data_IF_817928992730
#
_entry.id   IF_817928992730
#
_cell.length_a   1.000
_cell.length_b   1.000
_cell.length_c   1.000
_cell.angle_alpha   90.00
_cell.angle_beta   90.00
_cell.angle_gamma   90.00
#
_symmetry.space_group_name_H-M   'P 1'
#
loop_
_entity.id
_entity.type
_entity.pdbx_description
1 polymer ?
#
# COMPACT_ATOMS: atom_id res chain seq x y z
N UNK A 1 -12.94 19.33 -4.73
CA UNK A 1 -11.48 19.12 -4.33
C UNK A 1 -11.47 17.72 -3.95
N UNK A 2 -12.16 17.49 -2.74
CA UNK A 2 -12.16 16.34 -2.43
C UNK A 2 -12.20 14.61 -3.11
N UNK A 3 -12.81 15.33 -4.53
CA UNK A 3 -12.78 13.79 -5.73
C UNK A 3 -12.00 14.03 -6.28
N UNK A 4 -11.09 14.99 -6.10
CA UNK A 4 -9.64 14.81 -7.03
C UNK A 4 -9.16 14.27 -6.31
N UNK A 5 -8.45 14.74 -4.81
CA UNK A 5 -7.98 13.99 -3.91
C UNK A 5 -7.45 12.55 -3.65
N UNK A 6 -9.03 12.42 -4.07
CA UNK A 6 -9.15 10.84 -3.78
C UNK A 6 -8.81 10.40 -5.03
N UNK A 7 -9.05 10.67 -6.34
CA UNK A 7 -8.43 9.97 -7.66
C UNK A 7 -6.95 10.13 -7.30
N UNK A 8 -6.12 10.95 -7.07
CA UNK A 8 -4.88 11.07 -6.77
C UNK A 8 -4.35 9.97 -5.62
N UNK A 9 -4.66 9.89 -4.78
CA UNK A 9 -5.14 9.17 -3.70
C UNK A 9 -4.86 7.53 -4.27
N UNK A 10 -6.12 7.31 -5.06
CA UNK A 10 -6.05 5.66 -5.47
C UNK A 10 -5.19 5.41 -6.37
N UNK A 11 -4.46 6.62 -7.44
CA UNK A 11 -3.46 6.60 -8.49
C UNK A 11 -2.64 6.21 -7.39
N UNK A 12 -1.94 6.78 -6.39
CA UNK A 12 -0.54 6.94 -5.79
C UNK A 12 -0.61 5.64 -5.36
N UNK A 13 -1.77 5.09 -4.19
CA UNK A 13 -2.03 3.58 -4.21
C UNK A 13 -1.57 2.35 -4.96
N UNK A 14 -2.05 2.26 -6.04
CA UNK A 14 -1.83 1.82 -6.85
C UNK A 14 -0.42 2.08 -7.76
N UNK A 15 0.07 2.85 -7.98
CA UNK A 15 1.61 3.09 -8.02
C UNK A 15 2.02 2.16 -7.11
N UNK A 16 2.13 2.46 -5.78
CA UNK A 16 2.62 1.56 -4.84
C UNK A 16 2.76 0.02 -5.24
N UNK A 17 1.28 -0.18 -5.27
CA UNK A 17 1.06 -1.83 -5.22
C UNK A 17 2.26 -2.24 -6.41
N UNK A 18 2.22 -1.16 -7.68
CA UNK A 18 3.17 -1.69 -8.82
C UNK A 18 4.43 -1.90 -8.55
N UNK A 19 5.00 -0.76 -7.49
CA UNK A 19 5.94 -0.86 -7.20
C UNK A 19 6.78 -2.17 -6.26
N UNK A 20 5.55 -2.68 -5.32
CA UNK A 20 6.24 -3.32 -4.37
C UNK A 20 6.17 -4.92 -5.14
N UNK A 21 5.06 -5.02 -6.07
CA UNK A 21 5.27 -6.30 -6.74
C UNK A 21 5.84 -6.51 -8.04
N UNK A 22 6.95 -5.40 -8.42
CA UNK A 22 8.07 -5.46 -9.35
C UNK A 22 9.44 -5.40 -8.28
N UNK A 23 9.56 -4.72 -6.91
CA UNK A 23 10.73 -5.02 -5.88
C UNK A 23 10.52 -6.31 -6.00
N UNK A 24 9.17 -7.32 -5.59
CA UNK A 24 9.09 -9.02 -5.00
C UNK A 24 10.00 -9.40 -6.34
N UNK A 25 9.31 -9.55 -7.62
CA UNK A 25 9.66 -9.78 -8.28
C UNK A 25 11.23 -10.00 -8.88
N UNK A 26 11.66 -8.92 -8.74
CA UNK A 26 13.59 -8.72 -8.82
C UNK A 26 14.04 -9.58 -7.92
N UNK A 27 13.70 -9.32 -6.24
CA UNK A 27 14.05 -10.26 -5.40
C UNK A 27 13.69 -11.61 -5.62
N UNK A 28 12.72 -12.22 -6.49
CA UNK A 28 12.17 -13.69 -6.75
C UNK A 28 13.62 -13.95 -8.13
N UNK A 29 14.21 -12.92 -8.79
CA UNK A 29 15.24 -13.43 -9.90
C UNK A 29 16.45 -13.19 -9.04
N UNK A 30 16.64 -12.84 -8.65
CA UNK A 30 17.83 -12.70 -7.68
C UNK A 30 17.88 -14.19 -7.08
N UNK A 31 17.14 -14.47 -5.69
CA UNK A 31 17.15 -16.06 -5.37
C UNK A 31 17.22 -17.06 -6.73
N UNK A 32 16.72 -17.01 -7.70
CA UNK A 32 16.70 -17.78 -8.52
C UNK A 32 18.14 -17.81 -8.89
N UNK A 33 18.61 -16.74 -9.37
CA UNK A 33 20.19 -16.61 -10.23
C UNK A 33 21.13 -17.17 -9.02
N UNK A 34 21.27 -17.08 -7.76
CA UNK A 34 21.80 -17.71 -6.94
C UNK A 34 21.37 -18.89 -6.54
N UNK A 35 20.43 -19.76 -7.00
CA UNK A 35 19.74 -21.02 -7.02
C UNK A 35 20.60 -21.67 -8.37
N UNK A 36 20.88 -21.22 -9.33
CA UNK A 36 21.57 -21.73 -10.64
C UNK A 36 22.76 -21.76 -10.41
N UNK A 37 23.79 -20.44 -9.44
CA UNK A 37 25.57 -19.90 -9.52
C UNK A 37 25.59 -20.93 -8.75
N UNK A 38 24.85 -21.23 -7.27
CA UNK A 38 25.36 -22.77 -6.34
C UNK A 38 25.42 -23.80 -6.45
N UNK A 39 26.57 -24.52 -7.05
CA UNK A 39 25.94 -25.68 -7.56
C UNK A 39 26.76 -26.40 -5.86
N UNK A 40 25.96 -27.42 -6.12
CA UNK A 40 26.51 -28.22 -4.28
C UNK A 40 25.55 -27.44 -3.05
N UNK A 41 24.52 -27.16 -3.24
CA UNK A 41 23.74 -27.21 -2.12
C UNK A 41 22.81 -28.18 -1.59
N UNK A 42 22.95 -27.86 -0.68
CA UNK A 42 22.40 -28.91 0.25
C UNK A 42 20.54 -28.94 -0.13
N UNK A 43 20.22 -29.81 -0.03
CA UNK A 43 18.78 -30.58 -0.68
C UNK A 43 17.77 -29.68 0.41
N UNK A 44 18.16 -29.05 1.69
CA UNK A 44 17.13 -28.42 2.58
C UNK A 44 17.65 -27.09 2.25
N UNK A 45 18.06 -26.35 2.15
CA UNK A 45 19.14 -25.13 1.74
C UNK A 45 18.48 -25.17 -0.27
N UNK A 46 17.92 -26.14 -0.80
CA UNK A 46 16.77 -25.84 -1.69
C UNK A 46 15.87 -25.56 -1.53
N UNK A 47 15.58 -26.73 -0.80
CA UNK A 47 13.95 -26.31 -0.50
C UNK A 47 13.54 -25.29 0.40
N UNK A 48 14.17 -24.71 1.15
CA UNK A 48 14.02 -23.36 2.31
C UNK A 48 13.75 -21.91 1.42
N UNK A 49 15.00 -22.11 -0.31
CA UNK A 49 15.21 -20.82 -1.05
C UNK A 49 13.95 -21.14 -1.94
N UNK A 50 13.22 -22.52 -2.20
CA UNK A 50 12.31 -22.36 -2.92
C UNK A 50 10.70 -21.81 -2.06
N UNK A 51 10.91 -22.32 -0.71
CA UNK A 51 9.68 -22.08 -0.13
C UNK A 51 9.67 -20.73 0.03
N UNK A 52 11.01 -19.74 0.03
CA UNK A 52 10.64 -18.03 0.29
C UNK A 52 10.11 -17.76 -1.52
N UNK A 53 10.50 -18.35 -2.69
CA UNK A 53 10.73 -17.98 -3.99
C UNK A 53 8.63 -18.31 -3.63
N UNK A 54 8.41 -19.33 -3.26
CA UNK A 54 6.51 -19.81 -3.13
C UNK A 54 6.15 -18.38 -2.00
N UNK A 55 6.30 -18.05 -1.28
CA UNK A 55 6.03 -16.97 -0.61
C UNK A 55 5.75 -15.74 -1.15
N UNK A 56 6.71 -15.47 -1.30
CA UNK A 56 6.96 -14.28 -2.39
C UNK A 56 5.95 -14.15 -3.25
N UNK A 57 5.79 -15.63 -4.34
CA UNK A 57 4.88 -15.11 -5.12
C UNK A 57 3.16 -15.20 -4.74
N UNK A 58 3.06 -15.72 -3.57
CA UNK A 58 2.22 -15.67 -2.93
C UNK A 58 1.61 -14.16 -2.32
N UNK A 59 2.82 -13.41 -1.96
CA UNK A 59 2.46 -11.91 -1.85
C UNK A 59 2.21 -11.41 -2.86
N UNK A 60 2.61 -11.62 -4.01
CA UNK A 60 2.24 -10.91 -5.33
C UNK A 60 0.90 -11.12 -6.14
N UNK A 61 0.43 -12.71 -5.64
CA UNK A 61 -0.59 -12.35 -6.10
C UNK A 61 -1.92 -11.65 -4.97
N UNK A 62 -1.53 -11.68 -3.55
CA UNK A 62 -2.06 -10.75 -2.77
C UNK A 62 -2.35 -9.22 -3.27
N UNK A 63 -0.96 -8.52 -3.49
CA UNK A 63 -1.14 -7.52 -4.35
C UNK A 63 -1.93 -6.88 -5.63
N UNK A 64 -1.57 -8.35 -6.64
CA UNK A 64 -2.54 -8.18 -8.16
C UNK A 64 -3.95 -8.18 -7.46
N UNK A 65 -4.39 -8.75 -6.70
CA UNK A 65 -5.90 -9.04 -6.13
C UNK A 65 -6.27 -7.71 -5.41
N UNK A 66 -5.26 -7.23 -4.65
CA UNK A 66 -6.05 -5.54 -4.18
C UNK A 66 -5.34 -4.59 -5.18
N UNK A 67 -4.61 -5.16 -6.49
CA UNK A 67 -5.12 -3.88 -7.28
C UNK A 67 -6.20 -4.57 -8.26
N UNK A 68 -6.44 -5.47 -8.44
CA UNK A 68 -8.34 -5.50 -8.91
C UNK A 68 -9.46 -4.83 -7.88
N UNK A 69 -8.89 -5.11 -6.71
CA UNK A 69 -10.38 -4.43 -5.58
C UNK A 69 -10.13 -3.05 -6.01
N UNK A 70 -9.29 -2.27 -5.92
CA UNK A 70 -9.22 -1.24 -5.98
C UNK A 70 -9.67 -0.23 -7.74
N UNK A 71 -9.59 -1.42 -8.82
CA UNK A 71 -9.93 -1.01 -9.71
C UNK A 71 -12.01 -0.64 -9.63
N UNK A 72 -12.06 -1.57 -8.71
CA UNK A 72 -13.65 -1.75 -8.30
C UNK A 72 -13.82 -1.13 -7.26
N UNK A 73 -13.09 -0.07 -6.73
CA UNK A 73 -13.05 0.90 -5.54
C UNK A 73 -13.27 -0.40 -4.38
N UNK A 74 -12.90 -1.31 -4.37
CA UNK A 74 -13.08 -2.35 -3.18
C UNK A 74 -11.67 -2.62 -2.34
N UNK A 75 -11.54 -3.44 -1.37
CA UNK A 75 -10.33 -3.60 -0.59
C UNK A 75 -9.56 -2.58 -0.26
N UNK A 76 -8.53 -2.73 0.08
CA UNK A 76 -7.38 -1.91 0.92
C UNK A 76 -7.59 -0.64 1.08
N UNK A 77 -7.64 -0.28 -0.83
CA UNK A 77 -7.90 0.98 -0.80
C UNK A 77 -8.88 1.54 -0.24
N UNK A 78 -10.31 1.34 -0.40
CA UNK A 78 -11.35 2.13 0.21
C UNK A 78 -11.64 2.03 1.67
N UNK A 79 -10.25 1.42 2.24
CA UNK A 79 -9.87 1.93 3.80
C UNK A 79 -9.52 2.88 3.53
N UNK A 80 -8.41 2.94 2.80
CA UNK A 80 -7.26 4.47 2.88
C UNK A 80 -8.48 5.53 2.58
N UNK A 81 -9.06 5.68 1.20
CA UNK A 81 -9.62 6.48 1.19
C UNK A 81 -10.25 6.93 2.26
N UNK A 82 -11.08 6.00 2.93
CA UNK A 82 -12.40 6.13 3.88
C UNK A 82 -11.88 6.97 5.41
N UNK A 83 -10.31 6.27 5.64
CA UNK A 83 -9.46 7.28 6.57
C UNK A 83 -9.23 8.59 6.12
N UNK A 84 -8.62 8.55 4.73
CA UNK A 84 -8.59 9.92 4.25
C UNK A 84 -9.78 11.05 3.88
N UNK A 85 -10.95 10.62 3.63
CA UNK A 85 -12.01 11.35 4.28
C UNK A 85 -12.47 11.60 5.14
N UNK A 86 -12.85 11.00 6.12
CA UNK A 86 -13.14 10.95 7.98
C UNK A 86 -12.00 12.01 8.66
N UNK A 87 -10.85 11.98 8.00
CA UNK A 87 -9.40 12.42 8.75
C UNK A 87 -9.63 14.44 7.82
N UNK A 88 -10.00 14.45 6.93
CA UNK A 88 -10.41 15.57 6.32
C UNK A 88 -11.74 16.19 6.91
N UNK A 89 -12.58 15.63 6.39
CA UNK A 89 -13.96 15.90 7.53
C UNK A 89 -13.91 16.37 9.32
N UNK A 90 -13.04 15.57 9.63
CA UNK A 90 -12.52 16.17 11.15
C UNK A 90 -11.20 17.60 11.31
N UNK A 91 -10.84 17.41 10.48
CA UNK A 91 -10.01 18.68 10.30
C UNK A 91 -10.91 19.78 9.31
N UNK A 92 -11.54 19.39 8.69
CA UNK A 92 -12.77 21.06 8.65
C UNK A 92 -13.58 21.05 9.45
N UNK A 93 -14.07 20.62 10.30
CA UNK A 93 -14.67 20.72 11.79
C UNK A 93 -13.81 20.82 12.69
N UNK A 94 -12.62 20.66 12.71
CA UNK A 94 -12.08 21.42 13.85
C UNK A 94 -11.29 22.98 13.57
N UNK A 95 -11.46 22.89 12.25
CA UNK A 95 -11.21 24.27 11.89
C UNK A 95 -12.19 25.20 12.01
N UNK A 96 -13.55 24.97 11.44
CA UNK A 96 -14.39 25.61 11.73
C UNK A 96 -14.50 25.95 13.34
N UNK A 97 -14.64 24.81 14.16
CA UNK A 97 -14.30 25.23 15.76
C UNK A 97 -13.33 26.13 16.18
N UNK A 98 -12.40 25.89 15.70
CA UNK A 98 -10.74 26.96 15.82
C UNK A 98 -11.50 28.55 15.34
N UNK A 99 -12.05 28.54 14.19
CA UNK A 99 -12.25 29.65 13.38
C UNK A 99 -13.59 30.48 14.30
N UNK A 100 -14.92 29.89 14.97
CA UNK A 100 -16.03 30.18 15.24
C UNK A 100 -15.98 30.67 16.65
N UNK A 101 -15.06 29.59 17.07
CA UNK A 101 -14.57 30.11 18.90
C UNK A 101 -13.63 31.04 19.44
N UNK A 102 -12.39 30.68 18.56
CA UNK A 102 -11.10 31.46 18.42
C UNK A 102 -11.92 33.01 18.35
N UNK A 103 -11.98 32.93 17.29
CA UNK A 103 -12.42 34.19 16.06
C UNK A 103 -13.40 35.27 17.13
N UNK A 104 -14.27 34.22 17.34
CA UNK A 104 -15.31 35.19 18.20
C UNK A 104 -15.57 35.83 19.61
N UNK A 105 -14.59 35.11 20.10
CA UNK A 105 -13.99 34.72 21.74
C UNK A 105 -12.47 35.66 22.25
N UNK A 106 -11.68 35.38 21.14
CA UNK A 106 -10.44 35.56 21.69
C UNK A 106 -9.60 34.89 22.54
N UNK A 107 -10.12 33.92 23.16
CA UNK A 107 -9.62 33.01 24.02
C UNK A 107 -8.46 32.18 23.93
N UNK A 108 -8.43 31.33 22.75
CA UNK A 108 -7.98 30.34 22.15
C UNK A 108 -6.93 30.77 21.31
N UNK A 109 -6.25 32.18 21.69
CA UNK A 109 -5.34 32.73 20.86
C UNK A 109 -3.97 32.00 21.16
#
# INVERSE_FOLDING_TARGET
MLDSQVKSLKAEFRYFLDQKIDEIRQQILLIQGHQVELTGLSERMKDKLQLRIDLMNVNIQRLEKEKELSAQDEGLVMKVVNEYRDGFIRGMERYQEEKLFCGSTGLFI
#
